data_IF_671704479568
#
_entry.id   IF_671704479568
#
_cell.length_a   1.000
_cell.length_b   1.000
_cell.length_c   1.000
_cell.angle_alpha   90.00
_cell.angle_beta   90.00
_cell.angle_gamma   90.00
#
_symmetry.space_group_name_H-M   'P 1'
#
loop_
_entity.id
_entity.type
_entity.pdbx_description
1 polymer ?
#
# COMPACT_ATOMS: atom_id res chain seq x y z
N UNK A 1 4.51 15.38 14.78
CA UNK A 1 4.42 14.54 13.96
C UNK A 1 2.62 14.03 14.40
N UNK A 2 2.04 15.06 13.56
CA UNK A 2 0.15 14.54 14.18
C UNK A 2 -0.15 13.63 13.79
N UNK A 3 -0.53 12.28 14.52
CA UNK A 3 -1.48 11.53 14.62
C UNK A 3 -2.34 11.73 13.81
N UNK A 4 -2.50 11.25 12.96
CA UNK A 4 -4.24 11.47 11.80
C UNK A 4 -5.60 11.32 12.37
N UNK A 5 -6.00 12.09 13.08
CA UNK A 5 -7.27 12.52 14.06
C UNK A 5 -8.55 10.71 13.38
N UNK A 6 -8.57 11.16 11.82
CA UNK A 6 -9.09 10.15 11.59
C UNK A 6 -9.23 9.08 11.41
N UNK A 7 -8.02 8.21 12.42
CA UNK A 7 -7.79 6.83 12.70
C UNK A 7 -8.23 6.45 14.19
N UNK A 8 -8.42 7.64 15.14
CA UNK A 8 -8.52 7.59 16.29
C UNK A 8 -10.04 7.30 16.82
N UNK A 9 -11.00 8.06 15.88
CA UNK A 9 -12.41 7.70 16.23
C UNK A 9 -12.91 6.62 14.89
N UNK A 10 -12.52 6.47 14.25
CA UNK A 10 -13.39 5.22 13.46
C UNK A 10 -13.01 3.65 13.45
N UNK A 11 -11.59 3.68 13.80
CA UNK A 11 -11.15 2.27 14.62
C UNK A 11 -11.32 1.90 15.89
N UNK A 12 -11.91 1.03 16.73
CA UNK A 12 -11.53 0.63 18.01
C UNK A 12 -10.51 0.18 18.28
N UNK A 13 -10.08 0.49 19.92
CA UNK A 13 -8.78 0.18 20.35
C UNK A 13 -8.01 -1.30 19.84
N UNK A 14 -9.11 -2.13 19.60
CA UNK A 14 -8.96 -3.53 20.10
C UNK A 14 -8.76 -3.62 18.01
N UNK A 15 -9.03 -3.16 17.34
CA UNK A 15 -8.99 -3.38 16.04
C UNK A 15 -7.24 -2.56 15.40
N UNK A 16 -7.14 -1.40 16.40
CA UNK A 16 -6.21 -0.95 16.08
C UNK A 16 -4.77 -2.40 16.31
N UNK A 17 -5.06 -2.49 18.01
CA UNK A 17 -4.07 -3.80 18.47
C UNK A 17 -3.56 -4.84 17.32
N UNK A 18 -4.73 -5.24 17.04
CA UNK A 18 -5.23 -6.49 16.11
C UNK A 18 -4.41 -6.11 14.99
N UNK A 19 -4.75 -4.98 14.31
CA UNK A 19 -3.43 -4.81 13.02
C UNK A 19 -1.86 -4.48 13.34
N UNK A 20 -2.07 -4.37 14.53
CA UNK A 20 -0.38 -4.02 14.82
C UNK A 20 0.47 -5.70 14.72
N UNK A 21 -0.28 -6.67 15.77
CA UNK A 21 -0.43 -8.07 15.82
C UNK A 21 0.01 -8.43 14.00
N UNK A 22 -1.23 -8.17 13.37
CA UNK A 22 -1.28 -8.95 11.79
C UNK A 22 0.57 -7.73 10.99
N UNK A 23 0.58 -6.60 11.37
CA UNK A 23 1.38 -6.34 10.83
C UNK A 23 3.12 -6.69 11.62
N UNK A 24 3.38 -6.82 12.63
CA UNK A 24 4.06 -7.15 13.41
C UNK A 24 5.14 -9.10 13.30
N UNK A 25 3.90 -9.51 13.14
CA UNK A 25 4.12 -10.74 12.81
C UNK A 25 4.24 -11.48 11.06
N UNK A 26 3.52 -10.40 10.25
CA UNK A 26 3.72 -10.84 8.68
C UNK A 26 1.82 -11.24 8.17
N UNK A 27 1.16 -11.28 9.00
CA UNK A 27 0.13 -12.02 8.94
C UNK A 27 -1.14 -11.60 7.34
N UNK A 28 -1.66 -11.70 6.85
CA UNK A 28 -2.30 -11.62 5.83
C UNK A 28 -3.74 -10.39 6.52
N UNK A 29 -4.20 -9.53 5.85
CA UNK A 29 -5.36 -8.69 6.68
C UNK A 29 -6.41 -8.75 5.47
N UNK A 30 -6.33 -9.73 4.55
CA UNK A 30 -7.86 -9.77 4.18
C UNK A 30 -8.87 -10.01 4.45
N UNK A 31 -9.17 -11.36 5.74
CA UNK A 31 -10.33 -11.24 6.15
C UNK A 31 -10.66 -9.97 7.25
N UNK A 32 -9.87 -9.10 7.25
CA UNK A 32 -9.85 -7.93 8.52
C UNK A 32 -10.82 -7.02 7.45
N UNK A 33 -10.17 -6.93 6.29
CA UNK A 33 -10.82 -6.21 5.31
C UNK A 33 -11.85 -6.04 5.02
N UNK A 34 -11.97 -7.33 4.77
CA UNK A 34 -13.52 -7.93 4.23
C UNK A 34 -14.66 -7.66 5.36
N UNK A 35 -14.05 -7.36 6.61
CA UNK A 35 -15.52 -7.56 7.91
C UNK A 35 -15.51 -6.03 7.92
N UNK A 36 -14.91 -5.35 7.48
CA UNK A 36 -14.92 -3.57 8.01
C UNK A 36 -15.61 -3.11 7.01
N UNK A 37 -16.29 -1.77 7.12
CA UNK A 37 -17.12 -0.76 6.94
C UNK A 37 -15.73 -0.12 5.45
N UNK A 38 -16.95 0.28 4.65
CA UNK A 38 -15.79 1.10 3.82
C UNK A 38 -15.19 2.62 4.81
N UNK A 39 -15.35 3.21 5.57
CA UNK A 39 -14.56 3.98 7.04
C UNK A 39 -13.62 2.90 7.31
N UNK A 40 -13.96 2.27 7.64
CA UNK A 40 -13.19 1.22 9.00
C UNK A 40 -11.56 0.72 7.72
N UNK A 41 -11.93 0.23 6.76
CA UNK A 41 -11.26 -0.11 6.03
C UNK A 41 -9.85 1.47 4.74
N UNK A 42 -10.27 2.55 4.98
CA UNK A 42 -9.97 3.62 4.62
C UNK A 42 -9.30 4.31 5.88
N UNK A 43 -9.47 4.08 7.63
CA UNK A 43 -9.16 4.02 8.56
C UNK A 43 -8.18 3.44 8.87
N UNK A 44 -8.32 2.29 8.54
CA UNK A 44 -7.38 0.77 8.38
C UNK A 44 -6.02 1.19 7.57
N UNK A 45 -6.23 1.53 6.04
CA UNK A 45 -5.50 1.89 5.35
C UNK A 45 -4.63 3.01 5.87
N UNK A 46 -4.75 4.53 6.33
CA UNK A 46 -3.74 5.26 7.09
C UNK A 46 -3.26 4.72 8.32
N UNK A 47 -4.05 4.07 9.01
CA UNK A 47 -3.49 3.01 10.35
C UNK A 47 -2.01 2.58 10.45
N UNK A 48 -2.38 1.57 9.19
CA UNK A 48 -1.26 0.97 8.86
C UNK A 48 -0.14 1.91 8.29
N UNK A 49 -0.67 3.00 7.31
CA UNK A 49 0.88 3.20 6.78
C UNK A 49 1.78 4.35 7.77
N UNK A 50 0.71 5.03 8.84
CA UNK A 50 0.95 5.58 9.88
C UNK A 50 2.12 5.14 10.67
N UNK A 51 1.90 3.54 11.17
CA UNK A 51 2.73 2.84 11.68
C UNK A 51 3.56 2.42 10.74
N UNK A 52 3.92 1.62 9.81
CA UNK A 52 4.79 1.70 9.03
C UNK A 52 5.96 2.83 8.63
N UNK A 53 5.65 4.16 8.87
CA UNK A 53 6.02 5.05 9.00
C UNK A 53 6.88 4.76 10.40
N UNK A 54 6.24 4.96 11.15
CA UNK A 54 6.34 4.90 12.61
C UNK A 54 7.95 4.29 12.71
N UNK A 55 7.40 2.76 13.15
CA UNK A 55 8.61 1.44 12.50
C UNK A 55 9.29 1.41 12.12
N UNK A 56 9.60 2.16 10.43
CA UNK A 56 10.93 2.62 9.61
C UNK A 56 11.89 3.51 10.33
N UNK A 57 10.71 4.80 11.05
CA UNK A 57 11.98 5.50 11.65
C UNK A 57 12.65 5.35 12.55
N UNK A 58 11.85 3.85 13.73
CA UNK A 58 12.57 3.85 14.48
C UNK A 58 13.59 2.93 14.40
N UNK A 59 13.44 1.67 13.28
CA UNK A 59 14.25 0.99 12.94
C UNK A 59 15.44 1.50 12.04
N UNK A 60 15.61 2.84 11.38
CA UNK A 60 16.07 2.88 10.27
C UNK A 60 16.71 4.64 10.91
N UNK A 61 15.92 5.05 11.41
CA UNK A 61 16.41 6.69 11.86
C UNK A 61 16.07 7.72 10.51
N UNK A 62 16.96 8.31 9.64
CA UNK A 62 16.93 9.74 9.00
C UNK A 62 16.97 9.02 7.46
N UNK A 63 17.26 7.45 7.20
CA UNK A 63 17.24 6.56 6.20
C UNK A 63 16.18 6.04 5.36
N UNK A 64 14.58 6.48 6.17
CA UNK A 64 13.75 6.03 5.80
C UNK A 64 13.19 6.93 4.42
N UNK A 65 12.97 6.63 3.37
CA UNK A 65 12.41 7.01 2.50
C UNK A 65 11.09 6.55 1.82
N UNK A 66 9.75 7.34 1.97
CA UNK A 66 8.47 7.02 1.70
C UNK A 66 8.52 5.88 -0.12
N UNK A 67 9.68 6.60 -0.47
CA UNK A 67 9.64 6.45 -1.61
C UNK A 67 9.67 4.51 -1.61
N UNK A 68 10.79 4.23 -1.35
CA UNK A 68 10.96 2.91 -1.26
C UNK A 68 10.14 1.64 -0.62
N UNK A 69 8.84 2.29 -0.08
CA UNK A 69 7.28 1.58 0.19
C UNK A 69 6.75 1.73 -1.39
N UNK A 70 6.37 2.76 -1.83
CA UNK A 70 5.55 3.16 -2.87
C UNK A 70 6.16 2.70 -3.97
N UNK A 71 7.25 2.21 -4.52
CA UNK A 71 8.02 1.49 -5.58
C UNK A 71 7.63 0.17 -5.52
N UNK A 72 7.28 -0.65 -4.55
CA UNK A 72 6.69 -1.84 -4.13
C UNK A 72 5.16 -2.20 -4.65
N UNK A 73 4.81 -0.97 -4.91
CA UNK A 73 3.35 -0.81 -5.10
C UNK A 73 3.12 -0.76 -6.37
N UNK A 74 2.05 -1.59 -6.72
CA UNK A 74 1.76 -1.41 -8.62
C UNK A 74 1.65 -0.44 -8.55
N UNK A 75 1.84 0.70 -9.60
CA UNK A 75 1.68 2.01 -10.09
C UNK A 75 0.05 2.21 -10.43
N UNK A 76 -0.57 3.16 -9.75
CA UNK A 76 -1.67 3.27 -10.12
C UNK A 76 -2.64 3.36 -11.50
N UNK A 77 -2.21 3.73 -12.54
CA UNK A 77 -2.30 3.57 -14.02
C UNK A 77 -2.12 2.23 -14.32
N UNK A 78 -1.32 1.23 -13.97
CA UNK A 78 -1.24 -0.41 -14.27
C UNK A 78 -2.48 -0.93 -13.54
N UNK A 79 -2.59 -0.42 -12.45
CA UNK A 79 -3.92 -1.10 -11.42
C UNK A 79 -4.89 -0.75 -12.48
N UNK A 80 -5.18 0.03 -12.35
CA UNK A 80 -6.41 0.64 -12.86
C UNK A 80 -6.65 -0.18 -14.30
N UNK A 81 -5.31 -0.25 -15.84
CA UNK A 81 -5.79 -0.94 -16.70
C UNK A 81 -5.86 -2.44 -16.46
N UNK A 82 -5.62 -2.91 -15.57
CA UNK A 82 -5.78 -4.25 -15.05
C UNK A 82 -6.90 -4.45 -14.58
N UNK A 83 -7.80 -3.79 -14.24
CA UNK A 83 -8.88 -3.35 -13.58
C UNK A 83 -10.38 -3.21 -14.85
N UNK A 84 -9.71 -3.13 -16.11
CA UNK A 84 -10.46 -2.45 -17.02
C UNK A 84 -11.60 -1.34 -16.91
N UNK A 85 -10.72 -0.51 -15.70
CA UNK A 85 -11.33 0.77 -15.46
C UNK A 85 -11.28 1.97 -16.48
N UNK A 86 -12.28 2.81 -16.67
CA UNK A 86 -12.33 3.55 -17.77
C UNK A 86 -12.60 5.08 -17.50
N UNK A 87 -12.07 5.06 -15.80
CA UNK A 87 -12.32 6.14 -15.21
C UNK A 87 -10.68 7.15 -15.09
N UNK A 88 -10.87 8.92 -14.70
CA UNK A 88 -9.47 9.41 -14.79
C UNK A 88 -8.90 8.62 -13.70
N UNK A 89 -7.35 8.84 -14.34
CA UNK A 89 -6.56 7.84 -13.43
C UNK A 89 -6.63 8.44 -11.65
N UNK A 90 -6.84 10.13 -11.83
CA UNK A 90 -6.92 10.60 -10.27
C UNK A 90 -7.80 9.92 -9.27
N UNK A 91 -8.84 9.40 -10.05
CA UNK A 91 -10.04 8.85 -8.98
C UNK A 91 -9.77 7.39 -8.52
N UNK A 92 -8.86 6.58 -8.87
CA UNK A 92 -8.34 5.70 -8.67
C UNK A 92 -7.02 5.24 -7.79
N UNK A 93 -7.72 6.36 -6.16
CA UNK A 93 -7.28 5.90 -5.58
C UNK A 93 -7.88 5.54 -4.45
N UNK A 94 -6.95 4.36 -3.88
CA UNK A 94 -8.23 3.61 -2.74
C UNK A 94 -9.25 4.06 -1.63
N UNK A 95 -8.68 5.01 -0.98
CA UNK A 95 -9.33 5.57 -0.08
C UNK A 95 -10.74 6.61 -0.75
N UNK A 96 -10.88 7.28 -1.83
CA UNK A 96 -11.55 7.67 -2.66
C UNK A 96 -12.37 6.76 -3.63
N UNK A 97 -11.88 6.01 -4.37
CA UNK A 97 -12.45 5.14 -4.96
C UNK A 97 -13.67 4.19 -4.26
N UNK A 98 -13.28 4.10 -2.75
CA UNK A 98 -13.92 3.35 -1.69
C UNK A 98 -15.71 3.38 -2.22
N UNK A 99 -16.02 4.43 -2.04
CA UNK A 99 -17.31 5.15 -2.21
C UNK A 99 -17.96 4.90 -3.41
N UNK A 100 -17.79 4.89 -4.21
CA UNK A 100 -18.21 4.42 -5.71
C UNK A 100 -17.84 2.59 -6.07
N UNK A 101 -16.79 2.02 -5.82
CA UNK A 101 -16.26 0.95 -6.29
C UNK A 101 -15.88 -0.04 -5.00
N UNK A 102 -16.56 0.01 -4.04
CA UNK A 102 -15.72 -0.94 -3.28
C UNK A 102 -15.27 -2.37 -2.93
N UNK A 103 -15.39 -3.08 -3.83
CA UNK A 103 -14.37 -3.81 -4.07
C UNK A 103 -13.53 -3.69 -4.73
N UNK A 104 -13.36 -2.87 -5.50
CA UNK A 104 -12.23 -2.74 -6.51
C UNK A 104 -11.48 -1.92 -5.46
N UNK A 105 -11.96 -0.64 -5.07
CA UNK A 105 -10.95 -0.12 -4.12
C UNK A 105 -10.34 -1.43 -2.61
N UNK A 106 -11.08 -2.30 -2.33
CA UNK A 106 -10.63 -2.91 -1.33
C UNK A 106 -9.77 -3.83 -1.64
N UNK A 107 -9.55 -4.30 -2.95
CA UNK A 107 -8.65 -4.95 -2.98
C UNK A 107 -7.40 -4.40 -3.37
N UNK A 108 -7.35 -2.79 -4.10
CA UNK A 108 -6.08 -2.15 -3.99
C UNK A 108 -6.05 -2.08 -2.60
N UNK A 109 -6.46 -1.59 -1.40
CA UNK A 109 -6.09 -1.34 -0.39
C UNK A 109 -5.44 -2.99 0.50
N UNK A 110 -5.64 -3.78 0.04
CA UNK A 110 -5.10 -5.09 0.36
C UNK A 110 -3.72 -5.40 -0.31
N UNK A 111 -3.48 -4.97 -1.31
CA UNK A 111 -2.20 -4.92 -2.15
C UNK A 111 -1.62 -3.80 -1.44
N UNK A 112 -2.20 -2.86 -0.94
CA UNK A 112 -0.88 -1.60 -0.33
C UNK A 112 -0.69 -2.11 1.45
N UNK A 113 -1.28 -3.03 1.81
CA UNK A 113 -1.32 -2.59 3.15
C UNK A 113 -0.70 -4.44 3.22
N UNK A 114 -0.38 -5.26 1.88
CA UNK A 114 0.76 -6.52 1.89
C UNK A 114 2.00 -5.93 1.89
N UNK A 115 2.07 -4.98 0.99
CA UNK A 115 3.60 -4.34 0.54
C UNK A 115 3.96 -3.67 1.83
N UNK A 116 3.04 -2.88 2.45
CA UNK A 116 3.32 -2.44 3.82
C UNK A 116 4.27 -3.83 5.21
N UNK A 117 3.35 -4.61 4.46
CA UNK A 117 4.05 -5.82 6.27
C UNK A 117 5.24 -6.65 5.58
N UNK A 118 5.04 -6.52 4.52
CA UNK A 118 6.56 -6.91 3.74
C UNK A 118 7.74 -6.03 4.02
N UNK A 119 7.75 -4.85 3.47
CA UNK A 119 8.58 -4.18 4.25
C UNK A 119 9.13 -4.01 5.63
N UNK A 120 8.11 -3.86 6.48
CA UNK A 120 8.24 -4.23 8.08
C UNK A 120 9.29 -5.89 8.36
N UNK A 121 8.59 -6.54 7.68
CA UNK A 121 9.35 -7.77 7.94
C UNK A 121 10.49 -7.77 7.40
N UNK A 122 10.90 -7.40 6.24
CA UNK A 122 12.33 -7.13 5.72
C UNK A 122 13.21 -6.32 6.89
N UNK A 123 12.56 -5.46 7.19
CA UNK A 123 13.04 -4.16 8.54
C UNK A 123 13.19 -5.22 9.41
N UNK A 124 12.74 -5.78 9.99
CA UNK A 124 12.75 -6.84 11.61
C UNK A 124 13.73 -8.15 11.22
N UNK A 125 13.62 -8.73 9.39
CA UNK A 125 14.55 -9.60 9.83
C UNK A 125 16.11 -9.36 9.68
N UNK A 126 16.41 -8.19 9.22
CA UNK A 126 17.65 -7.59 8.97
C UNK A 126 17.99 -7.77 8.11
N UNK A 127 17.01 -8.12 7.13
CA UNK A 127 17.52 -8.56 5.85
C UNK A 127 17.75 -7.09 4.81
N UNK A 128 18.59 -6.85 4.41
CA UNK A 128 19.01 -5.89 3.57
C UNK A 128 18.88 -6.10 2.75
N UNK A 129 18.11 -5.57 1.47
CA UNK A 129 17.30 -5.63 0.22
C UNK A 129 18.48 -5.32 -0.50
N UNK A 130 19.33 -6.93 -0.72
CA UNK A 130 20.24 -7.10 -1.59
C UNK A 130 19.92 -6.98 -3.26
N UNK A 131 20.88 -5.40 -3.83
CA UNK A 131 20.54 -4.86 -5.04
C UNK A 131 18.96 -4.66 -5.66
N UNK A 132 19.00 -2.90 -5.64
CA UNK A 132 18.26 -2.45 -6.49
C UNK A 132 19.38 -2.38 -8.08
N UNK A 133 19.27 -3.88 -8.23
CA UNK A 133 19.79 -4.08 -9.93
C UNK A 133 18.64 -3.51 -11.03
N UNK A 134 18.55 -2.47 -11.93
CA UNK A 134 17.59 -2.37 -12.90
C UNK A 134 17.50 -3.18 -13.99
N UNK A 135 15.53 -3.48 -13.60
CA UNK A 135 14.97 -4.54 -14.12
C UNK A 135 13.83 -3.39 -14.79
N UNK A 136 14.59 -2.64 -14.94
CA UNK A 136 13.69 -1.23 -16.35
C UNK A 136 13.99 -1.73 -17.59
N UNK A 137 15.11 -2.71 -18.46
CA UNK A 137 15.71 -2.54 -19.29
C UNK A 137 15.38 -3.44 -20.76
N UNK A 138 13.76 -3.81 -20.38
CA UNK A 138 13.43 -4.96 -21.95
C UNK A 138 12.12 -4.55 -21.95
N UNK A 139 11.28 -4.30 -20.69
CA UNK A 139 9.86 -4.02 -21.11
C UNK A 139 9.23 -2.78 -21.49
N UNK A 140 10.10 -1.63 -20.98
CA UNK A 140 9.77 -0.12 -21.69
C UNK A 140 10.18 0.18 -22.89
N UNK A 141 11.33 -0.57 -23.26
CA UNK A 141 12.14 -0.22 -24.54
C UNK A 141 11.27 -1.26 -25.94
N UNK A 142 9.89 -1.82 -25.53
CA UNK A 142 9.65 -2.49 -26.60
C UNK A 142 8.17 -1.77 -26.69
N UNK A 143 7.52 -0.70 -25.60
CA UNK A 143 6.63 0.27 -25.91
C UNK A 143 6.99 1.34 -26.69
N UNK A 144 8.08 1.88 -26.76
CA UNK A 144 8.75 2.74 -27.37
C UNK A 144 9.36 2.32 -28.84
N UNK A 145 9.31 1.31 -29.46
CA UNK A 145 9.62 0.93 -30.65
C UNK A 145 7.95 0.94 -31.25
N UNK A 146 7.02 0.46 -30.53
CA UNK A 146 6.35 0.37 -31.52
C UNK A 146 5.02 1.34 -31.75
N UNK A 147 5.24 2.77 -31.60
CA UNK A 147 4.51 3.82 -31.80
C UNK A 147 5.14 4.72 -32.65
N UNK A 148 6.62 4.16 -33.32
CA UNK A 148 7.08 4.98 -34.10
C UNK A 148 7.02 4.35 -35.73
N UNK A 149 5.72 2.84 -35.53
CA UNK A 149 5.50 2.74 -37.19
C UNK A 149 4.28 2.82 -37.23
N UNK A 150 3.30 3.44 -36.43
CA UNK A 150 1.94 3.98 -37.26
C UNK A 150 2.14 5.45 -37.34
#
# INVERSE_FOLDING_TARGET
>A
MEYTEVAKDVLSLSQKVNLLVHLLKGWPVDDLIDKYSNAEVVALQKFVWDKTIEIGLRLRGKDLDRKEITERMIPTPIYQRQQGCSERVYYCKGVLCIHSNPNCARTKIKGHVQVMIEVIQNWLSGKQTLEGKNTKTEAEKQIFTENKQR
#
